data_IF_175725983862
#
_entry.id   IF_175725983862
#
_cell.length_a   1.000
_cell.length_b   1.000
_cell.length_c   1.000
_cell.angle_alpha   90.00
_cell.angle_beta   90.00
_cell.angle_gamma   90.00
#
_symmetry.space_group_name_H-M   'P 1'
#
loop_
_entity.id
_entity.type
_entity.pdbx_description
1 polymer ?
#
# COMPACT_ATOMS: atom_id res chain seq x y z
N UNK A 1 -26.83 -20.53 -4.03
CA UNK A 1 -26.25 -20.00 -2.85
C UNK A 1 -24.92 -18.76 -3.41
N UNK A 2 -25.12 -18.22 -2.54
CA UNK A 2 -24.10 -16.38 -2.92
C UNK A 2 -22.83 -17.09 -2.91
N UNK A 3 -21.97 -16.52 -3.83
CA UNK A 3 -20.39 -16.53 -3.96
C UNK A 3 -19.59 -16.92 -1.91
N UNK A 4 -20.23 -16.30 -1.22
CA UNK A 4 -19.60 -16.09 0.09
C UNK A 4 -20.29 -17.18 1.02
N UNK A 5 -21.14 -17.37 0.64
CA UNK A 5 -21.90 -19.08 1.29
C UNK A 5 -21.47 -19.75 1.09
N UNK A 6 -21.13 -20.05 -0.10
CA UNK A 6 -20.11 -21.13 -0.81
C UNK A 6 -18.64 -21.23 -0.01
N UNK A 7 -18.14 -20.12 -0.30
CA UNK A 7 -16.85 -19.92 0.65
C UNK A 7 -16.88 -20.18 1.64
N UNK A 8 -17.70 -19.40 2.66
CA UNK A 8 -17.77 -19.69 4.02
C UNK A 8 -17.96 -21.12 4.33
N UNK A 9 -18.37 -22.24 3.82
CA UNK A 9 -18.13 -23.67 3.52
C UNK A 9 -17.26 -24.04 3.57
N UNK A 10 -16.83 -23.72 2.11
CA UNK A 10 -15.30 -24.12 1.67
C UNK A 10 -14.03 -23.80 2.84
N UNK A 11 -14.63 -22.68 3.29
CA UNK A 11 -12.99 -22.34 4.01
C UNK A 11 -12.64 -23.27 5.40
N UNK A 12 -14.29 -23.39 5.61
CA UNK A 12 -14.08 -23.85 7.03
C UNK A 12 -13.82 -25.54 7.04
N UNK A 13 -13.28 -25.56 5.63
CA UNK A 13 -13.75 -27.55 4.94
C UNK A 13 -11.99 -27.68 5.09
N UNK A 14 -11.36 -26.78 4.17
CA UNK A 14 -10.06 -26.86 3.87
C UNK A 14 -8.79 -25.30 4.08
N UNK A 15 -9.45 -24.34 5.06
CA UNK A 15 -8.49 -23.46 5.87
C UNK A 15 -8.68 -23.46 7.20
N UNK A 16 -9.49 -24.55 8.28
CA UNK A 16 -10.38 -23.99 9.34
C UNK A 16 -8.96 -23.60 10.33
N UNK A 17 -8.27 -23.07 9.74
CA UNK A 17 -7.27 -22.35 10.98
C UNK A 17 -6.89 -21.44 10.45
N UNK A 18 -7.18 -20.56 9.49
CA UNK A 18 -6.93 -19.46 8.75
C UNK A 18 -8.30 -18.17 9.32
N UNK A 19 -7.67 -17.18 10.07
CA UNK A 19 -8.71 -16.11 10.42
C UNK A 19 -9.66 -15.84 9.02
N UNK A 20 -11.15 -15.88 9.36
CA UNK A 20 -12.14 -15.61 8.34
C UNK A 20 -13.28 -15.23 8.98
N UNK A 21 -13.33 -13.73 8.54
CA UNK A 21 -14.74 -13.17 9.60
C UNK A 21 -15.46 -12.29 8.29
N UNK A 22 -16.71 -11.94 8.96
CA UNK A 22 -17.95 -11.55 8.10
C UNK A 22 -18.29 -9.37 8.80
N UNK A 23 -18.44 -9.32 7.73
CA UNK A 23 -18.91 -7.73 8.02
C UNK A 23 -18.22 -6.74 8.76
N UNK A 24 -16.63 -7.23 8.22
CA UNK A 24 -15.25 -6.57 8.70
C UNK A 24 -15.90 -4.56 8.34
N UNK A 25 -15.42 -4.13 9.46
CA UNK A 25 -14.80 -2.45 9.09
C UNK A 25 -14.12 -2.38 8.49
N UNK A 26 -13.56 -1.88 7.63
CA UNK A 26 -12.57 -1.49 6.62
C UNK A 26 -11.56 -0.20 7.37
N UNK A 27 -12.43 0.61 8.01
CA UNK A 27 -11.38 1.83 8.44
C UNK A 27 -10.73 1.49 9.81
N UNK A 28 -10.81 0.11 10.11
CA UNK A 28 -10.02 -0.46 11.24
C UNK A 28 -8.34 -1.08 10.40
N UNK A 29 -8.49 -0.98 9.14
CA UNK A 29 -7.39 -1.74 8.53
C UNK A 29 -7.30 -0.61 7.30
N UNK A 30 -7.34 0.36 7.46
CA UNK A 30 -6.65 1.74 6.81
C UNK A 30 -6.69 2.55 7.75
N UNK A 31 -4.99 3.38 7.09
CA UNK A 31 -4.33 4.22 7.42
C UNK A 31 -5.31 5.45 7.94
N UNK A 32 -6.42 5.82 6.87
CA UNK A 32 -7.11 6.61 6.98
C UNK A 32 -8.30 7.01 7.57
N UNK A 33 -8.70 5.29 8.10
CA UNK A 33 -9.86 5.34 9.18
C UNK A 33 -10.97 5.33 9.01
N UNK A 34 -11.26 5.66 7.39
CA UNK A 34 -12.16 5.75 6.42
C UNK A 34 -12.82 4.50 5.86
N UNK A 35 -13.81 3.75 5.50
CA UNK A 35 -14.68 3.04 5.15
C UNK A 35 -15.55 1.80 5.67
N UNK A 36 -16.78 1.83 4.99
CA UNK A 36 -17.53 0.64 5.90
C UNK A 36 -17.17 -0.76 5.80
N UNK A 37 -17.99 -1.45 5.53
CA UNK A 37 -17.76 -3.62 6.35
C UNK A 37 -17.21 -3.75 4.85
N UNK A 38 -16.41 -4.67 4.47
CA UNK A 38 -16.32 -5.75 4.11
C UNK A 38 -17.17 -6.88 4.56
N UNK A 39 -17.77 -7.24 3.23
CA UNK A 39 -18.58 -8.80 3.33
C UNK A 39 -17.93 -9.66 3.74
N UNK A 40 -16.85 -9.94 2.85
CA UNK A 40 -15.96 -11.15 3.96
C UNK A 40 -14.56 -10.33 4.06
N UNK A 41 -13.58 -11.02 5.34
CA UNK A 41 -12.33 -11.02 4.85
C UNK A 41 -11.42 -12.01 5.70
N UNK A 42 -10.38 -12.05 4.81
CA UNK A 42 -9.36 -13.40 5.11
C UNK A 42 -8.20 -12.86 5.37
N UNK A 43 -7.67 -14.20 6.14
CA UNK A 43 -5.90 -13.45 6.52
C UNK A 43 -5.20 -14.86 6.58
N UNK A 44 -5.05 -15.19 5.52
CA UNK A 44 -3.82 -16.16 5.02
C UNK A 44 -2.61 -16.04 5.99
N UNK A 45 -2.25 -16.83 6.20
CA UNK A 45 -1.01 -17.03 6.74
C UNK A 45 0.59 -17.63 6.13
N UNK A 46 0.18 -17.95 5.00
CA UNK A 46 1.37 -18.25 3.74
C UNK A 46 1.14 -17.79 3.08
N UNK A 47 1.42 -18.30 1.23
CA UNK A 47 1.47 -17.95 -0.36
C UNK A 47 0.44 -19.00 -0.47
N UNK A 48 0.60 -20.27 -0.28
CA UNK A 48 -0.52 -21.79 -0.26
C UNK A 48 -2.00 -21.22 -0.22
N UNK A 49 -2.13 -20.69 1.58
CA UNK A 49 -3.31 -20.23 1.70
C UNK A 49 -3.89 -19.60 0.61
N UNK A 50 -3.06 -17.76 0.77
CA UNK A 50 -3.16 -17.03 0.07
C UNK A 50 -3.79 -17.76 -1.59
N UNK A 51 -3.01 -18.27 -2.14
CA UNK A 51 -3.08 -19.24 -3.54
C UNK A 51 -4.57 -20.10 -3.20
N UNK A 52 -4.84 -20.97 -2.87
CA UNK A 52 -5.77 -21.72 -2.73
C UNK A 52 -6.85 -20.70 -2.25
N UNK A 53 -7.01 -19.60 -1.01
CA UNK A 53 -8.36 -18.96 -1.44
C UNK A 53 -8.74 -17.98 -2.26
N UNK A 54 -7.55 -17.40 -2.83
CA UNK A 54 -7.83 -16.28 -4.11
C UNK A 54 -8.69 -17.16 -5.51
N UNK A 55 -7.56 -18.38 -5.63
CA UNK A 55 -8.11 -19.10 -6.92
C UNK A 55 -9.68 -19.59 -6.39
N UNK A 56 -10.08 -20.21 -5.13
CA UNK A 56 -11.54 -20.92 -5.15
C UNK A 56 -12.27 -19.20 -5.08
N UNK A 57 -11.90 -18.18 -4.21
CA UNK A 57 -13.19 -17.13 -4.29
C UNK A 57 -13.29 -16.70 -6.06
N UNK A 58 -12.36 -16.80 -7.45
CA UNK A 58 -12.65 -16.62 -8.43
C UNK A 58 -13.76 -17.60 -9.41
N UNK A 59 -13.04 -18.78 -8.79
CA UNK A 59 -13.99 -20.21 -9.28
C UNK A 59 -15.63 -19.87 -8.64
N UNK A 60 -15.68 -18.98 -7.54
CA UNK A 60 -16.96 -18.79 -7.46
C UNK A 60 -17.86 -17.51 -8.36
N UNK A 61 -16.64 -16.96 -8.95
CA UNK A 61 -17.23 -15.34 -9.56
C UNK A 61 -17.03 -14.39 -8.14
N UNK A 62 -16.29 -14.96 -7.14
CA UNK A 62 -15.96 -13.58 -6.46
C UNK A 62 -14.86 -12.37 -7.34
N UNK A 63 -14.61 -11.27 -6.59
CA UNK A 63 -13.39 -10.49 -7.54
C UNK A 63 -12.64 -10.34 -6.12
N UNK A 64 -11.91 -10.79 -5.34
CA UNK A 64 -10.69 -10.95 -4.45
C UNK A 64 -10.35 -9.34 -4.13
N UNK A 65 -10.38 -8.65 -3.10
CA UNK A 65 -9.53 -7.68 -2.54
C UNK A 65 -8.39 -7.57 -1.85
N UNK A 66 -6.88 -7.75 -2.27
CA UNK A 66 -5.64 -7.91 -1.65
C UNK A 66 -5.51 -6.64 -1.04
N UNK A 67 -5.40 -6.75 0.52
CA UNK A 67 -5.07 -5.33 1.46
C UNK A 67 -3.84 -6.03 1.94
N UNK A 68 -2.92 -5.01 1.49
CA UNK A 68 -2.13 -4.67 2.66
C UNK A 68 -2.18 -4.03 4.10
N UNK A 69 -1.24 -3.01 4.23
CA UNK A 69 -1.48 -1.88 5.25
C UNK A 69 -2.89 -0.75 5.13
N UNK A 70 -3.21 -1.38 4.08
CA UNK A 70 -4.12 0.03 3.82
C UNK A 70 -4.36 1.57 3.61
N UNK A 71 -2.23 1.57 3.48
CA UNK A 71 -2.50 2.89 3.79
C UNK A 71 -1.94 3.94 2.26
N UNK A 72 -2.87 3.26 1.03
CA UNK A 72 -2.80 3.83 -0.57
C UNK A 72 -4.46 3.88 -0.39
N UNK A 73 -4.85 3.42 0.04
CA UNK A 73 -6.85 3.38 -0.20
C UNK A 73 -7.66 3.93 0.24
N UNK A 74 -8.33 4.02 -0.26
CA UNK A 74 -9.98 4.91 0.35
C UNK A 74 -11.16 3.86 0.03
N UNK A 75 -12.41 3.26 0.97
CA UNK A 75 -13.33 2.92 0.97
C UNK A 75 -14.12 3.33 1.01
N UNK A 76 -15.26 3.00 -0.04
CA UNK A 76 -16.81 3.59 0.36
C UNK A 76 -17.23 3.37 1.98
N UNK A 77 -18.13 4.54 1.89
CA UNK A 77 -18.84 4.25 3.75
C UNK A 77 -20.32 3.35 3.48
N UNK A 78 -20.59 3.01 2.71
CA UNK A 78 -21.77 1.71 2.75
C UNK A 78 -20.75 0.72 2.69
N UNK A 79 -19.14 0.65 2.23
CA UNK A 79 -18.59 -1.00 2.62
C UNK A 79 -18.59 -1.51 0.81
N UNK A 80 -18.02 -3.01 0.82
CA UNK A 80 -17.46 -3.32 -0.59
C UNK A 80 -18.52 -4.92 -0.19
N UNK A 81 -19.16 -5.29 -1.26
CA UNK A 81 -19.61 -7.04 -1.65
C UNK A 81 -18.67 -7.60 -1.86
N UNK A 82 -17.09 -7.58 -1.70
CA UNK A 82 -16.14 -7.92 -1.96
C UNK A 82 -15.28 -8.85 -0.47
N UNK A 83 -14.71 -10.01 -1.01
CA UNK A 83 -13.57 -10.62 -0.06
C UNK A 83 -12.81 -9.80 -0.31
N UNK A 84 -12.07 -9.15 0.85
CA UNK A 84 -10.87 -8.77 0.95
C UNK A 84 -10.25 -9.79 1.95
N UNK A 85 -9.10 -9.70 1.38
CA UNK A 85 -7.74 -10.64 1.65
C UNK A 85 -6.84 -9.89 2.42
N UNK A 86 -6.45 -9.51 3.37
CA UNK A 86 -6.25 -9.01 4.26
C UNK A 86 -4.24 -9.83 4.55
N UNK A 87 -3.10 -9.42 3.91
CA UNK A 87 -2.07 -10.10 3.53
C UNK A 87 -1.20 -9.96 5.31
N UNK A 88 -1.82 -9.40 5.99
CA UNK A 88 -0.82 -9.09 7.54
C UNK A 88 0.08 -10.11 8.50
N UNK A 89 -0.69 -11.32 8.39
CA UNK A 89 -0.36 -12.45 8.37
C UNK A 89 1.11 -13.24 8.28
N UNK A 90 1.25 -12.98 6.77
CA UNK A 90 2.18 -13.17 5.59
C UNK A 90 3.47 -12.60 5.93
N UNK A 91 4.30 -11.83 6.90
CA UNK A 91 5.44 -10.85 7.43
C UNK A 91 6.30 -11.20 7.57
N UNK A 92 6.62 -12.17 7.41
CA UNK A 92 8.20 -13.07 7.49
C UNK A 92 9.03 -12.02 6.28
N UNK A 93 10.32 -11.86 7.26
CA UNK A 93 11.51 -11.44 6.65
C UNK A 93 12.67 -12.22 7.19
N UNK A 94 13.48 -12.84 5.90
CA UNK A 94 14.37 -13.64 6.14
C UNK A 94 16.00 -13.50 5.19
N UNK A 95 16.71 -14.14 5.20
CA UNK A 95 17.93 -13.67 4.82
C UNK A 95 17.54 -14.84 3.13
N UNK A 96 18.05 -14.65 1.87
CA UNK A 96 17.55 -15.39 1.04
C UNK A 96 19.27 -16.23 0.90
N UNK A 97 18.93 -16.98 -0.46
CA UNK A 97 20.39 -17.91 -0.67
C UNK A 97 21.43 -17.18 -1.22
N UNK A 98 21.35 -16.29 -1.23
CA UNK A 98 22.65 -15.27 -1.76
C UNK A 98 22.99 -14.08 -0.93
N UNK A 99 24.35 -14.15 -0.55
CA UNK A 99 25.18 -13.25 0.94
C UNK A 99 24.41 -12.11 1.17
N UNK A 100 23.75 -11.48 -0.09
CA UNK A 100 23.66 -10.01 0.27
C UNK A 100 22.22 -9.82 -0.12
N UNK A 101 21.01 -10.71 0.16
CA UNK A 101 19.59 -10.91 -0.32
C UNK A 101 19.09 -10.74 0.76
N UNK A 102 18.14 -10.56 0.58
CA UNK A 102 16.94 -10.63 1.74
C UNK A 102 15.20 -11.46 0.83
N UNK A 103 15.05 -11.81 1.80
CA UNK A 103 13.22 -11.68 0.95
C UNK A 103 12.38 -11.95 1.92
N UNK A 104 11.41 -11.01 2.08
CA UNK A 104 10.39 -10.73 2.24
C UNK A 104 8.72 -10.90 2.02
N UNK A 105 7.92 -11.31 2.56
CA UNK A 105 6.58 -12.12 2.29
C UNK A 105 5.54 -10.67 2.12
N UNK A 106 4.76 -10.67 1.35
CA UNK A 106 3.97 -9.51 0.97
C UNK A 106 3.48 -8.74 1.68
N UNK A 107 2.89 -9.10 3.05
CA UNK A 107 2.21 -8.62 4.33
C UNK A 107 3.51 -7.56 5.22
N UNK A 108 4.70 -8.37 4.91
CA UNK A 108 5.80 -7.95 5.80
C UNK A 108 5.72 -5.94 6.20
N UNK A 109 5.84 -5.12 6.80
CA UNK A 109 5.63 -3.64 7.06
C UNK A 109 7.37 -3.43 6.16
N UNK A 110 7.65 -2.47 5.26
CA UNK A 110 8.35 -1.69 4.90
C UNK A 110 9.34 -1.79 6.04
N UNK A 111 8.78 -0.75 6.70
CA UNK A 111 9.48 -0.97 8.03
C UNK A 111 10.41 -1.68 8.82
N UNK A 112 9.39 -3.11 8.65
CA UNK A 112 10.23 -4.09 9.57
C UNK A 112 11.27 -4.86 8.31
N UNK A 113 11.06 -4.79 7.34
CA UNK A 113 12.15 -5.24 6.04
C UNK A 113 13.22 -4.57 6.43
N UNK A 114 13.48 -2.86 6.51
CA UNK A 114 14.48 -1.67 6.71
C UNK A 114 14.96 -2.17 7.80
N UNK A 115 14.37 -2.71 8.90
CA UNK A 115 15.01 -2.89 10.31
C UNK A 115 15.80 -4.34 10.10
N UNK A 116 15.20 -5.14 9.36
CA UNK A 116 15.59 -6.66 9.31
C UNK A 116 17.00 -6.69 8.64
N UNK A 117 17.59 -5.61 7.31
CA UNK A 117 18.24 -5.38 6.48
C UNK A 117 19.96 -4.65 7.54
N UNK A 118 19.24 -3.74 8.03
CA UNK A 118 19.80 -3.14 8.99
C UNK A 118 20.52 -3.99 9.73
N UNK A 119 19.99 -4.35 10.62
CA UNK A 119 20.41 -5.70 11.56
C UNK A 119 21.80 -6.63 11.01
N UNK A 120 21.22 -6.81 9.72
CA UNK A 120 21.77 -7.49 8.95
C UNK A 120 23.43 -7.19 8.53
N UNK A 121 23.72 -6.00 8.33
CA UNK A 121 24.47 -5.03 7.92
C UNK A 121 24.27 -5.21 6.44
N UNK A 122 22.86 -4.59 5.66
CA UNK A 122 22.52 -4.74 4.62
C UNK A 122 21.92 -3.28 4.29
N UNK A 123 22.19 -2.34 3.25
CA UNK A 123 22.14 -0.97 2.86
C UNK A 123 21.17 -1.27 1.81
N UNK A 124 20.34 -0.12 1.54
CA UNK A 124 19.96 -0.10 0.49
C UNK A 124 18.34 0.23 0.71
N UNK A 125 17.80 0.27 2.10
CA UNK A 125 16.64 -0.12 2.14
C UNK A 125 16.43 1.18 3.30
N UNK A 126 17.34 2.10 3.35
CA UNK A 126 16.73 3.43 4.98
C UNK A 126 15.73 3.94 4.17
N UNK A 127 15.73 4.36 3.00
CA UNK A 127 14.17 4.95 2.78
C UNK A 127 13.03 4.54 3.00
N UNK A 128 13.13 2.84 2.94
CA UNK A 128 11.92 1.92 3.23
C UNK A 128 11.68 2.51 4.79
N UNK A 129 12.18 2.42 5.74
CA UNK A 129 12.16 2.80 7.52
C UNK A 129 10.46 3.74 7.57
N UNK A 130 11.27 4.63 6.58
CA UNK A 130 9.56 5.68 7.35
C UNK A 130 8.39 5.40 6.38
N UNK A 131 8.27 4.57 5.14
CA UNK A 131 6.66 3.78 4.51
C UNK A 131 6.22 2.95 5.26
N UNK A 132 5.01 3.87 5.69
CA UNK A 132 3.73 3.10 6.00
C UNK A 132 3.55 1.15 6.12
N UNK A 133 3.94 1.54 4.15
CA UNK A 133 3.15 0.17 3.80
C UNK A 133 3.82 -0.95 4.20
N UNK A 134 2.89 -2.16 2.88
CA UNK A 134 3.35 -3.28 3.33
C UNK A 134 4.56 -3.52 2.07
N UNK A 135 4.94 -4.90 2.23
CA UNK A 135 6.21 -5.34 1.18
C UNK A 135 5.02 -5.19 -0.11
N UNK A 136 3.99 -6.09 -0.28
CA UNK A 136 3.17 -5.90 -1.42
C UNK A 136 2.78 -5.16 -1.64
N UNK A 137 2.49 -4.23 -1.46
CA UNK A 137 1.97 -2.80 -1.45
C UNK A 137 2.80 -1.54 -2.17
N UNK A 138 3.59 -2.21 -1.82
CA UNK A 138 5.47 -1.41 -1.62
C UNK A 138 5.73 -1.27 -3.50
N UNK A 139 6.00 -3.12 -3.51
CA UNK A 139 6.18 -3.64 -4.79
C UNK A 139 5.15 -2.99 -5.76
N UNK A 140 3.82 -2.93 -5.66
CA UNK A 140 2.89 -2.72 -6.51
C UNK A 140 2.85 -1.43 -7.08
N UNK A 141 2.98 -0.28 -6.23
CA UNK A 141 3.62 1.14 -6.32
C UNK A 141 4.60 1.72 -6.78
N UNK A 142 5.57 0.47 -6.71
CA UNK A 142 7.08 0.98 -6.46
C UNK A 142 7.69 2.12 -5.62
N UNK A 143 6.85 1.47 -4.21
CA UNK A 143 7.14 2.27 -3.32
C UNK A 143 8.82 3.30 -2.93
N UNK A 144 8.68 5.07 -3.18
CA UNK A 144 10.12 5.63 -2.72
C UNK A 144 9.79 6.41 -2.37
N UNK A 145 10.70 7.02 -1.10
CA UNK A 145 11.34 8.03 -0.72
C UNK A 145 12.20 9.00 -0.28
N UNK A 146 12.59 9.77 -0.64
CA UNK A 146 14.00 10.77 -0.34
C UNK A 146 14.95 10.17 -1.38
N UNK A 147 14.63 10.10 -2.79
CA UNK A 147 15.28 9.24 -3.66
C UNK A 147 16.31 7.98 -3.83
N UNK A 148 15.20 7.04 -2.92
CA UNK A 148 15.12 5.78 -3.20
C UNK A 148 13.91 5.28 -3.54
N UNK A 149 14.27 4.08 -3.92
CA UNK A 149 12.68 3.20 -5.07
C UNK A 149 13.41 1.91 -4.71
N UNK A 150 11.75 1.05 -4.79
CA UNK A 150 12.38 -0.25 -4.69
C UNK A 150 12.42 -1.08 -5.98
N UNK A 151 12.40 -0.15 -6.72
CA UNK A 151 13.12 -0.94 -7.99
C UNK A 151 14.78 -0.94 -8.03
N UNK A 152 14.99 0.08 -7.11
CA UNK A 152 16.27 0.12 -7.33
C UNK A 152 17.21 -0.92 -6.17
N UNK A 153 16.41 -2.05 -5.80
CA UNK A 153 17.16 -2.86 -4.97
C UNK A 153 16.04 -4.42 -5.18
N UNK A 154 14.81 -4.40 -5.76
CA UNK A 154 14.08 -5.78 -5.83
C UNK A 154 15.06 -6.20 -7.28
N UNK A 155 15.17 -7.63 -6.86
CA UNK A 155 15.81 -8.54 -7.48
C UNK A 155 14.84 -9.77 -7.91
N UNK A 156 13.64 -10.09 -7.81
CA UNK A 156 12.79 -10.56 -7.88
C UNK A 156 11.32 -10.67 -7.46
N UNK A 157 10.55 -10.62 -7.91
CA UNK A 157 8.62 -11.05 -7.49
C UNK A 157 8.42 -11.69 -7.66
N UNK A 158 7.82 -12.85 -6.83
CA UNK A 158 6.59 -13.98 -7.00
C UNK A 158 5.58 -13.49 -6.91
N UNK A 159 4.53 -13.83 -7.91
CA UNK A 159 3.22 -13.11 -7.98
C UNK A 159 2.48 -14.45 -7.94
N UNK A 160 1.15 -14.55 -7.84
CA UNK A 160 0.06 -15.54 -8.37
C UNK A 160 -0.64 -14.26 -9.29
N UNK A 161 -1.00 -14.53 -10.58
CA UNK A 161 -2.03 -14.35 -11.81
C UNK A 161 -2.82 -15.22 -11.67
N UNK A 162 -4.21 -14.93 -11.93
CA UNK A 162 -5.37 -15.49 -11.41
C UNK A 162 -5.19 -16.56 -12.75
N UNK A 163 -4.98 -15.99 -14.35
CA UNK A 163 -4.81 -16.98 -15.27
C UNK A 163 -3.25 -18.05 -16.02
N UNK A 164 -2.44 -17.54 -15.23
CA UNK A 164 -1.32 -18.18 -15.71
C UNK A 164 -0.33 -18.82 -14.48
N UNK A 165 -0.87 -19.40 -13.04
CA UNK A 165 -0.22 -19.38 -11.82
C UNK A 165 0.51 -18.46 -10.92
N UNK A 166 1.34 -19.16 -10.28
CA UNK A 166 2.22 -18.72 -9.63
C UNK A 166 3.33 -18.31 -10.49
N UNK A 167 4.38 -16.83 -10.65
CA UNK A 167 5.36 -17.24 -11.36
C UNK A 167 6.13 -15.86 -10.41
N UNK A 168 7.38 -16.01 -11.17
CA UNK A 168 8.59 -15.53 -10.01
C UNK A 168 9.15 -14.57 -11.48
N UNK A 169 9.42 -13.23 -11.34
CA UNK A 169 9.52 -12.19 -12.51
C UNK A 169 10.52 -11.74 -11.50
N UNK A 170 11.73 -11.25 -12.40
CA UNK A 170 12.84 -10.34 -12.70
C UNK A 170 12.68 -8.79 -12.34
N UNK A 171 13.66 -7.99 -11.81
CA UNK A 171 13.02 -6.30 -11.66
C UNK A 171 12.78 -5.69 -13.09
N UNK A 172 13.42 -6.62 -14.34
CA UNK A 172 13.10 -6.20 -15.60
C UNK A 172 11.83 -6.14 -16.18
N UNK A 173 10.96 -7.51 -15.73
CA UNK A 173 9.87 -7.87 -16.23
C UNK A 173 8.62 -7.00 -15.55
N UNK A 174 8.91 -6.59 -14.16
CA UNK A 174 8.18 -5.94 -13.45
C UNK A 174 7.79 -4.35 -13.87
N UNK A 175 8.65 -4.01 -14.91
CA UNK A 175 7.86 -2.88 -16.03
C UNK A 175 7.77 -1.23 -15.10
N UNK A 176 8.83 -1.28 -13.33
CA UNK A 176 8.78 -0.20 -12.96
C UNK A 176 8.81 1.35 -13.31
N UNK A 177 8.14 2.04 -13.26
CA UNK A 177 8.59 3.55 -12.81
C UNK A 177 7.82 4.37 -11.69
N UNK A 178 7.99 5.48 -11.77
CA UNK A 178 7.25 6.56 -10.96
C UNK A 178 6.08 5.90 -10.35
N UNK A 179 5.32 5.27 -9.09
CA UNK A 179 4.60 5.09 -8.72
C UNK A 179 3.83 4.23 -9.51
N UNK A 180 4.42 3.50 -10.66
CA UNK A 180 4.07 2.42 -11.32
C UNK A 180 4.59 0.80 -11.00
N UNK A 181 3.86 -0.37 -11.67
CA UNK A 181 4.87 -1.48 -11.88
C UNK A 181 3.97 -2.53 -13.14
N UNK A 182 4.20 -3.00 -13.25
CA UNK A 182 3.36 -4.26 -14.58
C UNK A 182 1.72 -4.52 -13.58
N UNK A 183 2.05 -4.50 -12.32
CA UNK A 183 0.67 -5.09 -11.10
C UNK A 183 -0.17 -3.92 -11.34
N UNK A 184 -0.17 -2.83 -11.52
CA UNK A 184 -0.88 -1.89 -11.87
C UNK A 184 -1.75 -2.21 -12.93
N UNK A 185 -1.27 -2.67 -13.71
CA UNK A 185 -1.80 -2.76 -15.29
C UNK A 185 -2.96 -3.92 -14.87
N UNK A 186 -2.13 -5.26 -13.94
CA UNK A 186 -2.99 -6.74 -13.86
C UNK A 186 -3.27 -6.36 -12.10
N UNK A 187 -4.36 -5.44 -11.80
CA UNK A 187 -4.78 -5.60 -10.81
C UNK A 187 -5.79 -6.64 -10.14
N UNK A 188 -5.61 -7.71 -10.62
CA UNK A 188 -6.00 -9.05 -10.40
C UNK A 188 -4.52 -10.02 -9.75
N UNK A 189 -3.65 -9.47 -9.74
CA UNK A 189 -1.90 -10.26 -9.72
C UNK A 189 -2.13 -10.33 -8.01
N UNK A 190 -1.13 -10.80 -7.77
CA UNK A 190 -1.75 -10.88 -6.18
C UNK A 190 0.08 -10.91 -5.57
N UNK A 191 0.79 -9.99 -4.86
CA UNK A 191 2.06 -10.53 -4.48
C UNK A 191 2.06 -11.28 -3.04
N UNK A 192 3.28 -12.11 -3.89
CA UNK A 192 3.79 -13.55 -2.87
C UNK A 192 4.61 -13.15 -2.16
N UNK A 193 5.95 -12.56 -2.66
CA UNK A 193 6.73 -12.58 -1.58
C UNK A 193 7.56 -11.50 -2.33
N UNK A 194 8.87 -11.09 -1.97
CA UNK A 194 9.99 -10.08 -3.09
C UNK A 194 11.43 -10.12 -2.52
N UNK A 195 12.01 -10.45 -3.35
CA UNK A 195 13.76 -10.91 -3.50
C UNK A 195 14.31 -9.58 -3.54
N UNK A 196 15.23 -9.06 -2.37
CA UNK A 196 16.04 -7.67 -2.67
C UNK A 196 17.62 -8.00 -2.50
N UNK A 197 18.48 -7.55 -3.53
CA UNK A 197 19.61 -7.83 -3.55
C UNK A 197 19.94 -6.17 -2.69
N UNK A 198 20.99 -6.93 -1.87
CA UNK A 198 21.81 -5.46 -0.76
C UNK A 198 23.03 -5.07 -0.71
N UNK A 199 23.55 -3.77 -0.08
CA UNK A 199 24.70 -3.88 -0.49
C UNK A 199 25.43 -4.00 1.26
N UNK A 200 26.67 -4.45 1.00
CA UNK A 200 27.22 -5.08 2.23
C UNK A 200 27.46 -2.82 3.54
N UNK A 201 26.81 -2.80 4.38
CA UNK A 201 27.09 -2.15 4.93
C UNK A 201 27.24 -1.86 6.76
N UNK A 202 27.87 -1.07 7.47
CA UNK A 202 28.09 -0.51 8.95
C UNK A 202 26.33 -0.39 9.52
N UNK A 203 25.72 -1.34 10.43
CA UNK A 203 24.64 -1.45 11.20
C UNK A 203 24.24 0.19 11.76
N UNK A 204 25.44 0.84 12.84
CA UNK A 204 25.55 1.76 12.90
C UNK A 204 25.41 2.82 11.72
N UNK A 205 25.58 3.15 10.54
CA UNK A 205 25.33 3.84 9.63
C UNK A 205 24.04 3.91 8.97
N UNK A 206 24.08 2.24 8.45
CA UNK A 206 22.83 2.60 7.76
C UNK A 206 21.54 3.15 9.00
N UNK A 207 21.21 2.53 10.53
CA UNK A 207 20.80 2.89 11.56
C UNK A 207 20.92 4.32 11.37
N UNK A 208 22.06 5.06 11.55
CA UNK A 208 22.08 6.95 11.56
C UNK A 208 20.88 7.43 10.59
N UNK A 209 21.09 6.55 8.97
CA UNK A 209 20.44 7.32 7.82
C UNK A 209 19.27 7.13 8.32
N UNK A 210 18.49 6.14 8.64
CA UNK A 210 16.86 5.65 8.83
C UNK A 210 16.99 6.78 9.68
N UNK A 211 17.40 6.85 11.01
CA UNK A 211 16.96 7.84 12.07
C UNK A 211 16.70 8.97 11.15
N UNK A 212 17.64 9.99 10.53
CA UNK A 212 17.67 11.10 9.86
C UNK A 212 16.40 11.13 8.77
N UNK A 213 16.33 9.98 7.94
CA UNK A 213 15.30 10.39 6.96
C UNK A 213 13.68 10.37 7.68
N UNK A 214 13.97 9.14 8.83
CA UNK A 214 12.51 9.50 9.75
C UNK A 214 12.31 11.24 10.51
N UNK A 215 13.27 11.74 11.10
CA UNK A 215 13.18 12.72 11.94
C UNK A 215 12.79 13.72 10.45
N UNK A 216 12.96 13.60 9.05
CA UNK A 216 13.01 14.90 8.22
C UNK A 216 11.23 14.91 8.06
N UNK A 217 10.81 13.09 7.53
CA UNK A 217 9.43 12.70 7.75
C UNK A 217 8.83 13.18 8.69
N UNK A 218 9.39 13.22 9.79
CA UNK A 218 8.36 13.98 11.32
C UNK A 218 7.75 15.24 11.03
N UNK A 219 9.38 15.71 10.60
CA UNK A 219 9.45 17.24 10.70
C UNK A 219 8.22 17.90 9.69
N UNK A 220 8.16 17.03 8.58
CA UNK A 220 7.58 17.44 6.87
C UNK A 220 6.00 17.09 7.46
N UNK A 221 5.57 15.59 7.87
CA UNK A 221 4.11 15.06 7.35
C UNK A 221 3.39 15.20 8.34
N UNK A 222 1.97 14.88 8.58
CA UNK A 222 1.29 15.11 9.09
C UNK A 222 0.89 13.95 10.31
N UNK A 223 2.05 13.14 10.73
CA UNK A 223 2.04 11.97 11.15
C UNK A 223 0.71 11.74 12.37
N UNK A 224 0.62 13.26 12.94
CA UNK A 224 -0.25 12.54 14.01
C UNK A 224 -1.99 12.81 13.55
N UNK A 225 -2.38 12.73 12.11
CA UNK A 225 -3.32 12.74 11.72
C UNK A 225 -3.65 11.30 10.71
N UNK A 226 -4.98 10.71 10.82
CA UNK A 226 -4.97 9.40 9.85
C UNK A 226 -4.97 10.06 8.39
N UNK A 227 -4.15 9.73 7.34
CA UNK A 227 -4.30 10.04 5.85
C UNK A 227 -3.92 8.43 5.60
N UNK A 228 -3.80 8.49 3.77
CA UNK A 228 -3.48 7.70 3.40
C UNK A 228 -2.50 8.18 2.02
N UNK A 229 -1.44 9.11 3.04
CA UNK A 229 -0.17 9.57 2.59
C UNK A 229 -0.19 10.69 1.76
N UNK A 230 0.43 11.47 0.51
CA UNK A 230 0.53 11.98 -0.49
C UNK A 230 -1.28 11.34 -1.29
N UNK A 231 -1.85 12.81 -1.33
CA UNK A 231 -3.15 12.24 -2.12
C UNK A 231 -3.06 12.59 -3.47
N UNK A 232 -1.97 12.82 -4.47
CA UNK A 232 -2.20 13.15 -5.83
C UNK A 232 -0.26 12.76 -5.97
N UNK A 233 -0.02 12.16 -6.94
CA UNK A 233 1.29 12.02 -7.90
C UNK A 233 2.12 13.70 -7.87
N UNK A 234 2.78 13.19 -8.39
CA UNK A 234 3.89 14.20 -8.77
C UNK A 234 3.46 14.56 -10.15
N UNK A 235 3.15 16.12 -10.61
CA UNK A 235 2.97 16.01 -12.38
C UNK A 235 4.55 16.31 -13.10
N UNK A 236 4.64 16.36 -14.01
CA UNK A 236 5.94 16.34 -14.52
C UNK A 236 5.94 17.77 -14.98
N UNK A 237 7.25 18.30 -14.25
CA UNK A 237 7.95 19.27 -13.71
C UNK A 237 7.71 20.16 -12.59
N UNK A 238 6.57 19.59 -12.39
CA UNK A 238 5.72 20.41 -10.31
C UNK A 238 6.20 19.06 -9.14
N UNK A 239 6.24 19.81 -8.22
CA UNK A 239 5.30 19.20 -6.62
C UNK A 239 3.92 19.17 -6.67
N UNK A 240 3.16 18.06 -6.85
CA UNK A 240 1.66 18.66 -6.08
C UNK A 240 1.31 19.64 -5.04
N UNK A 241 1.98 19.07 -3.71
CA UNK A 241 1.85 19.72 -2.73
C UNK A 241 2.09 21.46 -2.61
N UNK A 242 3.38 21.56 -3.61
CA UNK A 242 3.60 23.10 -4.09
C UNK A 242 2.88 24.15 -5.24
N UNK A 243 2.03 23.13 -5.55
CA UNK A 243 0.99 23.79 -6.28
C UNK A 243 -0.59 23.94 -5.42
N UNK A 244 -0.35 23.04 -4.78
CA UNK A 244 -1.98 23.24 -3.45
C UNK A 244 -1.80 24.07 -2.82
N UNK A 245 -0.49 24.39 -2.34
CA UNK A 245 -0.29 25.35 -1.26
C UNK A 245 0.32 26.34 -1.97
N UNK A 246 0.56 26.88 -3.40
CA UNK A 246 0.22 27.90 -3.73
C UNK A 246 -1.12 28.91 -4.48
N UNK A 247 -1.89 27.79 -4.38
CA UNK A 247 -3.01 28.36 -4.59
C UNK A 247 -3.76 28.10 -3.22
N UNK A 248 -3.51 28.59 -2.18
CA UNK A 248 -3.75 28.85 -0.71
C UNK A 248 -4.82 27.96 -0.05
N UNK A 249 -4.54 26.81 -0.82
CA UNK A 249 -5.58 25.64 -0.33
C UNK A 249 -4.77 24.89 1.07
N UNK A 250 -3.93 24.93 1.53
CA UNK A 250 -4.40 24.69 3.16
C UNK A 250 -5.29 24.94 4.23
N UNK A 251 -5.56 24.24 4.88
CA UNK A 251 -7.06 24.06 5.95
C UNK A 251 -7.97 23.83 5.36
N UNK A 252 -8.41 23.54 3.65
CA UNK A 252 -9.35 23.85 3.24
C UNK A 252 -10.41 22.51 3.73
N UNK A 253 -11.68 22.66 3.73
CA UNK A 253 -12.26 21.55 4.69
C UNK A 253 -13.58 21.23 3.73
N UNK A 254 -13.72 19.98 4.02
CA UNK A 254 -14.92 19.31 3.57
C UNK A 254 -15.51 18.44 4.60
N UNK A 255 -16.40 18.41 5.17
CA UNK A 255 -17.00 17.51 5.87
C UNK A 255 -15.91 17.73 6.85
N UNK A 256 -15.27 16.22 7.41
CA UNK A 256 -14.40 15.50 8.17
C UNK A 256 -12.88 15.41 7.57
N UNK A 257 -12.75 15.68 5.96
CA UNK A 257 -11.65 16.20 5.43
C UNK A 257 -10.97 17.38 5.53
N UNK A 258 -9.52 17.31 5.42
CA UNK A 258 -9.03 18.46 5.67
C UNK A 258 -7.90 18.48 4.49
N UNK A 259 -7.29 19.62 3.72
CA UNK A 259 -5.84 19.62 3.53
C UNK A 259 -5.27 20.06 4.53
N UNK A 260 -4.12 18.96 4.62
CA UNK A 260 -3.21 19.67 5.76
C UNK A 260 -2.89 20.57 6.23
N UNK A 261 -2.49 21.54 7.11
CA UNK A 261 -1.96 22.80 6.93
C UNK A 261 -0.22 22.37 7.05
N UNK A 262 0.35 21.43 7.60
CA UNK A 262 1.37 20.93 8.12
C UNK A 262 2.09 20.74 6.50
N UNK A 263 1.43 19.69 5.66
CA UNK A 263 1.77 19.68 3.89
C UNK A 263 0.55 19.48 3.44
N UNK A 264 0.71 20.20 2.27
CA UNK A 264 -0.32 20.08 1.41
C UNK A 264 -0.83 19.06 0.76
N UNK A 265 0.25 18.47 0.30
CA UNK A 265 -0.17 17.24 -0.33
C UNK A 265 -0.56 16.19 -0.06
N UNK A 266 -0.79 16.86 1.52
CA UNK A 266 -1.82 15.09 2.14
C UNK A 266 -3.09 15.90 2.35
N UNK A 267 -4.51 15.06 2.35
CA UNK A 267 -5.77 15.11 2.68
C UNK A 267 -5.88 14.57 4.04
N UNK A 268 -6.26 14.99 5.24
CA UNK A 268 -6.42 14.31 6.68
C UNK A 268 -7.44 13.83 7.04
N UNK A 269 -7.40 13.23 7.64
CA UNK A 269 -9.16 12.42 8.81
C UNK A 269 -9.12 13.23 9.95
N UNK A 270 -9.64 14.55 10.26
CA UNK A 270 -10.05 14.87 11.41
C UNK A 270 -10.47 14.60 12.36
N UNK A 271 -10.95 13.17 12.21
CA UNK A 271 -11.63 12.33 13.47
C UNK A 271 -13.14 11.86 12.73
N UNK A 272 -13.82 12.65 11.70
CA UNK A 272 -15.46 12.24 11.07
C UNK A 272 -15.88 12.37 10.26
N UNK A 273 -14.28 11.90 9.07
CA UNK A 273 -14.26 12.41 7.54
C UNK A 273 -15.05 11.14 6.77
N UNK A 274 -15.61 10.89 5.89
CA UNK A 274 -16.49 10.27 5.01
C UNK A 274 -15.47 9.99 3.82
N UNK A 275 -16.06 8.64 3.04
CA UNK A 275 -14.92 8.44 1.89
C UNK A 275 -15.85 9.58 1.01
N UNK A 276 -16.98 10.46 1.06
CA UNK A 276 -17.80 11.12 0.09
C UNK A 276 -16.72 13.17 0.84
N UNK A 277 -16.36 13.28 2.01
CA UNK A 277 -15.81 14.08 2.27
C UNK A 277 -14.38 14.06 1.37
N UNK A 278 -13.72 12.76 1.46
CA UNK A 278 -12.15 13.06 0.77
C UNK A 278 -12.49 13.13 -0.77
N UNK A 279 -13.32 12.29 -0.94
CA UNK A 279 -13.85 12.48 -2.76
C UNK A 279 -13.86 13.85 -3.03
N UNK A 280 -15.19 14.59 -2.23
CA UNK A 280 -15.00 15.75 -2.64
C UNK A 280 -14.02 17.04 -2.59
N UNK A 281 -13.24 16.85 -1.10
CA UNK A 281 -12.29 17.97 -0.98
C UNK A 281 -11.08 17.31 -2.29
N UNK A 282 -11.20 16.37 -2.82
CA UNK A 282 -9.83 16.04 -3.65
C UNK A 282 -10.42 16.36 -5.06
N UNK A 283 -11.94 16.17 -5.16
CA UNK A 283 -11.99 16.88 -6.69
C UNK A 283 -12.12 18.68 -6.66
N UNK A 284 -12.52 19.35 -5.33
CA UNK A 284 -11.80 20.36 -5.35
C UNK A 284 -10.72 21.50 -5.59
N UNK A 285 -9.63 20.24 -4.81
CA UNK A 285 -8.47 20.69 -5.17
C UNK A 285 -8.06 20.37 -6.50
N UNK A 286 -8.79 19.47 -7.28
CA UNK A 286 -8.16 19.48 -8.80
C UNK A 286 -8.55 20.68 -9.58
N UNK A 287 -9.99 20.86 -9.24
CA UNK A 287 -10.94 21.78 -10.07
C UNK A 287 -10.24 23.57 -9.51
N UNK A 288 -9.35 23.85 -8.42
CA UNK A 288 -8.68 24.94 -7.74
C UNK A 288 -7.43 24.67 -8.47
N UNK A 289 -6.45 24.35 -8.31
CA UNK A 289 -5.32 24.08 -9.18
C UNK A 289 -5.31 24.00 -10.49
N UNK A 290 -6.15 23.13 -11.15
CA UNK A 290 -6.30 23.27 -12.53
C UNK A 290 -6.51 25.06 -13.14
N UNK A 291 -7.71 25.41 -12.39
CA UNK A 291 -8.05 26.96 -12.82
C UNK A 291 -6.64 27.99 -12.93
N UNK A 292 -5.94 27.97 -11.50
CA UNK A 292 -5.53 29.13 -11.33
C UNK A 292 -3.31 28.81 -11.79
N UNK A 293 -3.32 27.29 -12.17
CA UNK A 293 -2.66 26.75 -12.92
C UNK A 293 -2.26 26.52 -14.07
N UNK A 294 -3.19 25.50 -14.72
CA UNK A 294 -3.71 25.42 -15.84
C UNK A 294 -3.03 23.71 -15.40
N UNK A 295 -2.18 22.83 -14.15
CA UNK A 295 -1.86 21.94 -14.07
C UNK A 295 -3.17 21.09 -13.80
N UNK A 296 -3.17 19.77 -14.39
CA UNK A 296 -4.00 18.48 -13.56
C UNK A 296 -3.32 17.77 -12.81
N UNK A 297 -3.89 17.78 -11.65
CA UNK A 297 -3.53 16.69 -10.50
C UNK A 297 -4.27 15.15 -10.44
N UNK A 298 -3.35 14.39 -10.71
CA UNK A 298 -3.73 12.94 -10.85
C UNK A 298 -3.90 12.32 -9.52
N UNK A 299 -4.86 11.71 -8.85
CA UNK A 299 -5.13 11.05 -7.27
C UNK A 299 -3.94 9.89 -7.46
N UNK A 300 -3.21 9.92 -6.20
CA UNK A 300 -2.24 8.67 -6.21
C UNK A 300 -2.84 7.56 -5.19
N UNK A 301 -4.08 8.06 -4.03
CA UNK A 301 -4.67 7.70 -3.64
C UNK A 301 -6.14 6.45 -4.45
N UNK A 302 -5.92 5.38 -4.25
CA UNK A 302 -6.70 4.39 -4.68
C UNK A 302 -8.10 4.48 -4.11
N UNK A 303 -8.70 5.07 -4.68
CA UNK A 303 -10.94 4.71 -4.31
C UNK A 303 -11.14 3.97 -5.03
N UNK A 304 -11.54 3.03 -4.07
CA UNK A 304 -12.09 1.41 -3.84
C UNK A 304 -13.85 1.52 -4.28
N UNK A 305 -14.28 0.73 -5.49
CA UNK A 305 -15.57 0.64 -5.63
C UNK A 305 -16.18 -0.91 -5.49
#
# INVERSE_FOLDING_TARGET
MSWYEELDVWTADYLPDMAYEKDVPLRRYTSFRIGGAARRMAFPRSGEELVLLVSRALELGARPFVLGNGTNVLFPDEGVERLVVNTREMNRVCRGENENEIIAECGASMANMAVFAQKEGLSGLEFAHGIPGSVGGGVTMNAGAYGGELAQVIESVTVLFPDEGVRTLNAGEMAFSYRHSLLTERPEAVVLRAAFRLQPGKPEEIRKKMDELMARRKASQPLEYPSAGSTFKRPEGYFAAALIDQCGLKGLTVGGAQVSEKHAGFVINRGSAACADVTALMAEIQRRVKAQTGVELEPEVRVIK
#
